data_IF_410561378178
#
_entry.id   IF_410561378178
#
_cell.length_a   1.000
_cell.length_b   1.000
_cell.length_c   1.000
_cell.angle_alpha   90.00
_cell.angle_beta   90.00
_cell.angle_gamma   90.00
#
_symmetry.space_group_name_H-M   'P 1'
#
loop_
_entity.id
_entity.type
_entity.pdbx_description
1 polymer ?
#
# COMPACT_ATOMS: atom_id res chain seq x y z
N UNK A 1 8.51 18.36 5.06
CA UNK A 1 7.52 17.99 3.61
C UNK A 1 7.18 16.38 4.15
N UNK A 2 6.00 16.13 3.57
CA UNK A 2 5.57 14.51 3.85
C UNK A 2 5.82 14.11 2.76
N UNK A 3 5.75 12.78 2.70
CA UNK A 3 5.89 11.89 1.16
C UNK A 3 5.12 10.59 1.99
N UNK A 4 4.47 9.96 1.02
CA UNK A 4 4.00 8.24 1.31
C UNK A 4 4.30 7.44 0.62
N UNK A 5 5.66 6.45 1.29
CA UNK A 5 6.12 5.73 0.73
C UNK A 5 5.70 4.27 0.26
N UNK A 6 5.29 3.31 -0.75
CA UNK A 6 4.63 2.47 -0.89
C UNK A 6 6.18 1.23 -1.02
N UNK A 7 6.20 0.47 0.05
CA UNK A 7 6.79 -0.81 -0.02
C UNK A 7 6.60 -2.17 -0.03
N UNK A 8 6.61 -2.75 -0.75
CA UNK A 8 6.50 -3.86 -1.38
C UNK A 8 7.76 -4.98 -0.53
N UNK A 9 7.15 -5.97 0.06
CA UNK A 9 7.35 -7.02 1.24
C UNK A 9 8.81 -7.56 0.74
N UNK A 10 8.14 -8.14 -0.72
CA UNK A 10 9.40 -8.78 -1.75
C UNK A 10 10.50 -7.55 -2.43
N UNK A 11 9.85 -6.98 -2.57
CA UNK A 11 10.70 -5.36 -3.73
C UNK A 11 11.38 -4.79 -2.81
N UNK A 12 10.85 -4.44 -2.03
CA UNK A 12 11.34 -3.09 -1.50
C UNK A 12 10.50 -1.92 -1.65
N UNK A 13 11.20 -0.59 -1.72
CA UNK A 13 10.26 0.35 -2.27
C UNK A 13 10.07 0.71 -3.34
N UNK A 14 8.67 0.93 -3.87
CA UNK A 14 7.91 0.76 -5.36
C UNK A 14 8.26 2.27 -5.95
N UNK A 15 7.74 3.34 -4.53
CA UNK A 15 7.29 4.65 -5.58
C UNK A 15 6.83 5.76 -4.11
N UNK A 16 7.24 7.08 -4.25
CA UNK A 16 6.42 7.74 -3.15
C UNK A 16 5.59 8.67 -3.97
N UNK A 17 4.64 9.08 -3.03
CA UNK A 17 3.57 10.09 -3.02
C UNK A 17 3.75 10.91 -2.51
N UNK A 18 2.77 12.08 -3.07
CA UNK A 18 2.63 13.11 -2.04
C UNK A 18 1.24 13.36 -1.36
N UNK A 19 0.52 12.38 -1.34
CA UNK A 19 -0.47 12.09 -0.50
C UNK A 19 -1.17 10.41 0.07
N UNK A 20 -1.34 10.27 1.14
CA UNK A 20 -1.74 9.51 1.95
C UNK A 20 -2.44 8.53 0.91
N UNK A 21 -3.92 9.36 0.46
CA UNK A 21 -4.81 8.70 -0.53
C UNK A 21 -4.00 8.15 -1.66
N UNK A 22 -3.04 9.13 -2.44
CA UNK A 22 -2.48 8.45 -3.90
C UNK A 22 -1.66 7.05 -3.52
N UNK A 23 -1.21 7.06 -2.75
CA UNK A 23 -0.20 6.32 -2.03
C UNK A 23 -1.14 4.63 -1.83
N UNK A 24 -2.40 5.16 -0.90
CA UNK A 24 -2.92 3.71 -0.85
C UNK A 24 -3.73 3.27 -1.80
N UNK A 25 -4.18 4.14 -2.92
CA UNK A 25 -4.62 4.27 -4.15
C UNK A 25 -4.04 2.99 -5.06
N UNK A 26 -2.77 3.66 -4.98
CA UNK A 26 -1.81 2.51 -6.42
C UNK A 26 -1.65 1.62 -5.76
N UNK A 27 -1.34 1.31 -3.93
CA UNK A 27 -0.75 0.01 -3.71
C UNK A 27 -2.10 -0.81 -3.48
N UNK A 28 -3.69 -0.43 -3.76
CA UNK A 28 -4.28 -1.09 -3.73
C UNK A 28 -4.69 -1.95 -5.15
N UNK A 29 -4.55 -1.14 -6.17
CA UNK A 29 -4.52 -1.44 -7.53
C UNK A 29 -3.33 -2.24 -7.20
N UNK A 30 -2.44 -2.13 -7.19
CA UNK A 30 -1.41 -3.03 -7.29
C UNK A 30 -1.52 -4.47 -6.78
N UNK A 31 -2.12 -4.55 -5.47
CA UNK A 31 -2.34 -5.94 -5.23
C UNK A 31 -3.75 -6.45 -5.83
N UNK A 32 -4.55 -6.02 -6.30
CA UNK A 32 -5.81 -6.82 -7.05
C UNK A 32 -5.21 -6.84 -8.78
N UNK A 33 -4.34 -6.08 -8.97
CA UNK A 33 -3.64 -6.99 -10.34
C UNK A 33 -2.89 -7.91 -10.18
N UNK A 34 -2.12 -7.74 -8.88
CA UNK A 34 -1.04 -9.33 -8.81
C UNK A 34 -1.52 -10.21 -8.73
N UNK A 35 -3.04 -10.12 -7.16
CA UNK A 35 -3.74 -11.75 -6.29
C UNK A 35 -4.43 -12.22 -7.59
N UNK A 36 -4.12 -13.54 -7.38
CA UNK A 36 -5.33 -14.24 -8.30
C UNK A 36 -6.47 -14.35 -7.91
N UNK A 37 -7.44 -14.11 -9.05
CA UNK A 37 -9.32 -13.71 -8.31
C UNK A 37 -9.42 -14.22 -7.90
N UNK A 38 -9.18 -15.55 -7.56
CA UNK A 38 -9.94 -16.66 -6.42
C UNK A 38 -9.62 -16.14 -5.02
N UNK A 39 -7.99 -15.98 -4.72
CA UNK A 39 -7.81 -15.57 -3.68
C UNK A 39 -8.24 -13.93 -3.15
N UNK A 40 -8.15 -13.14 -4.16
CA UNK A 40 -8.55 -11.86 -4.46
C UNK A 40 -10.20 -12.25 -3.78
N UNK A 41 -11.05 -12.65 -4.21
CA UNK A 41 -12.65 -12.33 -4.13
C UNK A 41 -12.75 -13.52 -2.33
N UNK A 42 -11.87 -14.44 -1.90
CA UNK A 42 -12.05 -14.75 -0.72
C UNK A 42 -11.43 -13.79 0.57
N UNK A 43 -10.36 -13.31 0.63
CA UNK A 43 -10.01 -12.50 1.14
C UNK A 43 -9.81 -11.13 1.51
N UNK A 44 -10.96 -10.35 -0.18
CA UNK A 44 -10.80 -9.00 -0.16
C UNK A 44 -11.79 -7.90 1.06
N UNK A 45 -12.30 -8.51 1.76
CA UNK A 45 -13.23 -7.82 2.85
C UNK A 45 -11.62 -7.81 4.18
N UNK A 46 -11.41 -8.24 4.36
CA UNK A 46 -10.20 -8.73 5.59
C UNK A 46 -9.44 -7.63 5.05
N UNK A 47 -8.85 -7.90 3.90
CA UNK A 47 -7.67 -6.80 3.07
C UNK A 47 -7.57 -5.34 3.25
N UNK A 48 -9.21 -4.99 3.23
CA UNK A 48 -9.99 -4.03 2.85
C UNK A 48 -9.62 -3.07 3.96
N UNK A 49 -10.19 -4.21 4.97
CA UNK A 49 -11.02 -3.75 7.00
C UNK A 49 -8.92 -3.19 7.25
N UNK A 50 -8.13 -3.74 7.00
CA UNK A 50 -6.92 -4.27 7.52
C UNK A 50 -6.34 -2.43 6.87
N UNK A 51 -6.08 -2.71 5.65
CA UNK A 51 -5.84 -1.69 4.85
C UNK A 51 -6.12 0.24 5.27
N UNK A 52 -7.59 -0.29 5.48
CA UNK A 52 -8.11 1.14 5.79
C UNK A 52 -7.80 1.75 7.13
N UNK A 53 -7.41 0.75 8.23
CA UNK A 53 -7.09 1.14 9.26
C UNK A 53 -5.66 1.32 9.54
N UNK A 54 -4.89 0.09 9.13
CA UNK A 54 -3.53 -0.04 9.19
C UNK A 54 -2.79 0.80 8.05
N UNK A 55 -2.96 0.74 6.69
CA UNK A 55 -2.16 1.28 5.93
C UNK A 55 -1.47 0.27 5.46
N UNK A 56 -1.69 -1.33 6.06
CA UNK A 56 -0.98 -2.31 5.32
C UNK A 56 -1.85 -3.27 4.38
N UNK A 57 -1.12 -3.82 3.19
CA UNK A 57 -1.99 -5.33 3.03
C UNK A 57 -0.99 -6.61 3.04
N UNK A 58 -1.68 -7.15 4.31
CA UNK A 58 -0.87 -8.37 4.95
C UNK A 58 0.01 -9.26 3.60
N UNK A 59 1.35 -9.74 3.97
CA UNK A 59 1.77 -10.49 3.08
C UNK A 59 2.26 -10.00 1.50
N UNK A 60 1.64 -8.04 1.06
CA UNK A 60 2.18 -7.31 0.20
C UNK A 60 2.76 -6.58 0.32
N UNK A 61 2.73 -5.43 1.09
CA UNK A 61 2.86 -4.20 1.53
C UNK A 61 2.12 -3.19 2.47
N UNK A 62 3.03 -2.18 2.40
CA UNK A 62 2.19 -0.92 2.98
C UNK A 62 2.46 0.50 2.90
N UNK A 63 1.74 1.09 3.22
CA UNK A 63 2.62 2.60 2.77
C UNK A 63 2.64 3.67 4.12
N UNK A 64 4.06 4.18 4.25
CA UNK A 64 4.62 4.61 5.34
C UNK A 64 4.69 6.00 5.10
N UNK A 65 4.54 7.05 6.41
CA UNK A 65 5.05 7.96 5.81
C UNK A 65 5.93 8.15 6.27
N UNK A 66 6.75 9.19 5.43
CA UNK A 66 8.27 9.91 5.66
C UNK A 66 8.22 11.32 5.44
N UNK A 67 9.43 12.00 6.17
CA UNK A 67 9.27 13.33 6.59
C UNK A 67 10.95 13.68 5.92
N UNK A 68 10.57 14.35 4.78
CA UNK A 68 11.71 15.01 3.99
C UNK A 68 11.94 16.22 5.06
N UNK A 69 13.44 16.09 5.68
CA UNK A 69 14.21 17.20 5.92
C UNK A 69 14.75 18.39 4.82
N UNK A 70 14.30 19.65 4.49
CA UNK A 70 15.04 20.63 3.63
C UNK A 70 15.99 21.26 4.55
N UNK A 71 17.09 21.14 3.61
CA UNK A 71 18.21 21.81 4.20
C UNK A 71 18.11 23.19 3.35
#
# INVERSE_FOLDING_TARGET
MKVYVIELYDDGIYAAYKTKEKAKEVLWQMYCDDIDKEIRDRYLAEDTETFEKHNYITDYGCVNEVVLVEE
#
